data_IF_968797830724
#
_entry.id   IF_968797830724
#
_cell.length_a   1.000
_cell.length_b   1.000
_cell.length_c   1.000
_cell.angle_alpha   90.00
_cell.angle_beta   90.00
_cell.angle_gamma   90.00
#
_symmetry.space_group_name_H-M   'P 1'
#
loop_
_entity.id
_entity.type
_entity.pdbx_description
1 polymer ?
#
# COMPACT_ATOMS: atom_id res chain seq x y z
N UNK A 1 -19.58 -50.21 24.08
CA UNK A 1 -18.60 -50.08 22.89
C UNK A 1 -16.86 -49.58 24.21
N UNK A 2 -16.11 -49.92 23.76
CA UNK A 2 -14.99 -49.46 24.66
C UNK A 2 -14.42 -48.69 24.81
N UNK A 3 -14.91 -47.73 26.70
CA UNK A 3 -14.32 -46.94 26.71
C UNK A 3 -12.83 -46.83 26.78
N UNK A 4 -12.07 -47.75 26.47
CA UNK A 4 -10.45 -47.32 26.47
C UNK A 4 -10.03 -47.22 25.12
N UNK A 5 -10.64 -47.96 24.67
CA UNK A 5 -10.13 -47.33 23.15
C UNK A 5 -10.57 -46.13 22.47
N UNK A 6 -11.83 -45.11 23.07
CA UNK A 6 -12.56 -43.77 23.00
C UNK A 6 -11.46 -42.83 23.67
N UNK A 7 -10.79 -43.14 24.95
CA UNK A 7 -9.98 -42.29 25.68
C UNK A 7 -8.63 -42.56 24.89
N UNK A 8 -7.91 -43.57 24.51
CA UNK A 8 -7.05 -43.87 24.51
C UNK A 8 -6.63 -42.66 22.46
N UNK A 9 -7.72 -42.69 21.99
CA UNK A 9 -7.90 -41.90 20.54
C UNK A 9 -8.15 -40.43 20.98
N UNK A 10 -8.82 -40.21 21.98
CA UNK A 10 -9.25 -38.80 22.85
C UNK A 10 -7.85 -37.98 22.74
N UNK A 11 -7.03 -39.16 23.57
CA UNK A 11 -5.91 -38.92 24.29
C UNK A 11 -4.48 -38.52 22.95
N UNK A 12 -4.51 -39.20 21.62
CA UNK A 12 -3.46 -39.52 20.97
C UNK A 12 -3.76 -38.09 20.17
N UNK A 13 -5.04 -37.80 19.92
CA UNK A 13 -5.39 -36.86 19.47
C UNK A 13 -5.46 -35.23 19.80
N UNK A 14 -5.87 -35.38 21.23
CA UNK A 14 -5.19 -33.95 22.30
C UNK A 14 -3.72 -34.01 22.14
N UNK A 15 -2.87 -35.12 22.04
CA UNK A 15 -1.14 -34.56 21.94
C UNK A 15 -1.25 -34.42 21.04
N UNK A 16 -1.06 -34.94 19.69
CA UNK A 16 -1.24 -34.37 18.45
C UNK A 16 -1.35 -33.16 17.80
N UNK A 17 -2.45 -32.30 18.42
CA UNK A 17 -2.94 -30.96 17.99
C UNK A 17 -2.47 -30.49 19.22
N UNK A 18 -1.99 -30.92 20.40
CA UNK A 18 -1.18 -29.97 21.11
C UNK A 18 0.26 -29.46 20.71
N UNK A 19 0.81 -30.81 20.05
CA UNK A 19 2.17 -30.72 19.57
C UNK A 19 2.33 -29.43 17.82
N UNK A 20 0.91 -29.60 17.46
CA UNK A 20 0.58 -28.97 16.28
C UNK A 20 0.49 -27.64 16.54
N UNK A 21 0.05 -27.15 17.74
CA UNK A 21 -0.17 -25.77 18.50
C UNK A 21 1.07 -25.13 19.23
N UNK A 22 2.14 -26.14 19.50
CA UNK A 22 3.08 -25.39 20.37
C UNK A 22 3.92 -25.57 18.71
N UNK A 23 4.17 -26.14 17.92
CA UNK A 23 4.99 -25.67 16.81
C UNK A 23 4.68 -24.82 16.29
N UNK A 24 2.96 -24.07 15.83
CA UNK A 24 2.54 -22.97 15.17
C UNK A 24 3.03 -21.50 16.36
N UNK A 25 2.44 -21.92 17.66
CA UNK A 25 3.10 -20.82 18.34
C UNK A 25 4.42 -20.32 18.04
N UNK A 26 5.59 -21.26 18.19
CA UNK A 26 6.77 -21.23 17.60
C UNK A 26 7.07 -20.65 16.26
N UNK A 27 6.50 -20.99 15.40
CA UNK A 27 6.53 -20.30 14.23
C UNK A 27 5.87 -18.30 13.93
N UNK A 28 4.71 -18.79 15.06
CA UNK A 28 3.96 -17.05 15.25
C UNK A 28 5.04 -16.13 16.09
N UNK A 29 5.67 -16.46 17.40
CA UNK A 29 6.37 -15.78 17.80
C UNK A 29 7.88 -15.85 16.87
N UNK A 30 8.14 -16.48 15.97
CA UNK A 30 9.25 -16.22 15.47
C UNK A 30 8.88 -15.11 14.42
N UNK A 31 7.60 -15.45 13.84
CA UNK A 31 7.34 -14.24 13.16
C UNK A 31 7.37 -13.01 13.58
N UNK A 32 5.95 -12.61 14.30
CA UNK A 32 5.66 -11.61 15.10
C UNK A 32 7.43 -10.87 15.48
N UNK A 33 7.92 -11.54 15.79
CA UNK A 33 9.51 -10.87 17.14
C UNK A 33 10.71 -10.86 15.44
N UNK A 34 11.04 -11.67 14.85
CA UNK A 34 11.75 -11.94 13.61
C UNK A 34 11.58 -10.68 12.57
N UNK A 35 10.15 -10.43 12.62
CA UNK A 35 9.82 -9.87 11.48
C UNK A 35 10.16 -10.50 10.05
N UNK A 36 10.08 -11.85 10.16
CA UNK A 36 10.53 -12.68 9.00
C UNK A 36 9.56 -12.74 7.82
N UNK A 37 9.33 -11.96 7.02
CA UNK A 37 8.32 -11.83 6.10
C UNK A 37 9.02 -13.27 4.86
N UNK A 38 8.40 -14.59 5.38
CA UNK A 38 9.03 -16.01 4.78
C UNK A 38 7.34 -16.52 4.37
N UNK A 39 6.59 -15.91 4.31
CA UNK A 39 5.27 -16.39 3.40
C UNK A 39 4.42 -15.54 3.09
N UNK A 40 3.51 -15.53 2.08
CA UNK A 40 2.82 -14.69 1.19
C UNK A 40 1.75 -14.68 2.07
N UNK A 41 1.58 -12.88 2.31
CA UNK A 41 0.26 -12.98 3.13
C UNK A 41 -1.22 -13.66 3.23
N UNK A 42 -1.64 -14.11 2.01
CA UNK A 42 -2.90 -14.94 1.80
C UNK A 42 -2.88 -16.37 2.91
N UNK A 43 -1.60 -16.54 2.72
CA UNK A 43 -0.92 -17.74 3.44
C UNK A 43 -0.75 -17.98 5.30
N UNK A 44 -0.65 -16.89 5.29
CA UNK A 44 0.15 -16.09 6.59
C UNK A 44 -1.02 -15.69 7.63
N UNK A 45 -2.25 -15.20 6.71
CA UNK A 45 -3.67 -15.05 7.99
C UNK A 45 -4.30 -16.12 7.71
N UNK A 46 -4.50 -16.86 7.01
CA UNK A 46 -4.91 -19.09 6.80
C UNK A 46 -4.00 -19.49 7.95
N UNK A 47 -2.62 -18.95 7.91
CA UNK A 47 -1.82 -20.55 9.03
C UNK A 47 -2.01 -19.73 10.53
N UNK A 48 -2.02 -18.28 10.81
CA UNK A 48 -3.00 -18.04 11.88
C UNK A 48 -4.17 -18.11 12.67
N UNK A 49 -5.22 -17.85 11.43
CA UNK A 49 -6.28 -18.29 11.75
C UNK A 49 -6.26 -19.82 12.24
N UNK A 50 -5.75 -20.63 11.24
CA UNK A 50 -5.77 -22.15 11.47
C UNK A 50 -5.06 -22.35 12.96
N UNK A 51 -3.72 -21.84 13.07
CA UNK A 51 -3.15 -21.74 14.17
C UNK A 51 -3.46 -21.34 15.48
N UNK A 52 -4.60 -20.36 15.73
CA UNK A 52 -5.39 -19.46 16.95
C UNK A 52 -6.43 -20.68 16.97
N UNK A 53 -6.78 -21.06 15.51
CA UNK A 53 -8.14 -22.39 16.12
C UNK A 53 -8.08 -23.63 16.41
N UNK A 54 -6.61 -24.11 15.74
CA UNK A 54 -6.30 -25.28 16.48
C UNK A 54 -5.39 -25.39 17.68
N UNK A 55 -5.14 -24.50 18.21
CA UNK A 55 -4.36 -24.30 19.90
C UNK A 55 -5.78 -24.17 20.72
N UNK A 56 -7.09 -23.45 20.41
CA UNK A 56 -7.85 -23.46 20.87
C UNK A 56 -8.27 -25.03 21.13
N UNK A 57 -8.79 -25.48 20.08
CA UNK A 57 -9.05 -26.91 19.81
C UNK A 57 -8.13 -27.76 21.02
N UNK A 58 -7.22 -27.85 20.45
CA UNK A 58 -5.95 -28.29 21.24
C UNK A 58 -6.40 -28.23 22.91
N UNK A 59 -6.34 -27.05 23.30
CA UNK A 59 -6.49 -26.89 24.59
C UNK A 59 -7.65 -26.94 24.96
N UNK A 60 -9.15 -27.37 24.34
CA UNK A 60 -10.69 -27.72 24.93
C UNK A 60 -9.96 -28.89 24.64
N UNK A 61 -9.56 -29.71 24.17
CA UNK A 61 -9.60 -31.18 23.78
C UNK A 61 -8.35 -31.69 25.29
N UNK A 62 -7.52 -31.37 25.58
CA UNK A 62 -6.57 -31.07 27.03
C UNK A 62 -7.22 -30.95 28.18
N UNK A 63 -8.26 -30.05 28.11
CA UNK A 63 -9.23 -29.83 29.67
C UNK A 63 -10.21 -30.89 29.47
N UNK A 64 -10.92 -31.24 28.19
CA UNK A 64 -11.60 -32.06 28.18
C UNK A 64 -11.14 -33.40 28.54
N UNK A 65 -10.28 -34.19 28.01
CA UNK A 65 -9.33 -35.27 28.73
C UNK A 65 -9.29 -35.18 30.05
N UNK A 66 -8.62 -34.41 30.64
CA UNK A 66 -8.45 -34.13 31.91
C UNK A 66 -9.60 -34.53 32.74
N UNK A 67 -10.44 -33.51 32.22
CA UNK A 67 -12.16 -33.82 32.96
C UNK A 67 -12.83 -34.84 32.91
N UNK A 68 -12.37 -35.93 31.77
CA UNK A 68 -12.98 -37.17 31.81
C UNK A 68 -12.29 -38.24 32.32
N UNK A 69 -10.98 -38.22 32.65
CA UNK A 69 -9.80 -38.75 33.43
C UNK A 69 -10.06 -38.01 34.99
N UNK A 70 -10.52 -37.29 35.26
CA UNK A 70 -11.09 -37.05 36.86
C UNK A 70 -12.41 -37.47 37.58
N UNK A 71 -13.39 -37.48 35.57
CA UNK A 71 -14.46 -38.57 35.86
C UNK A 71 -14.62 -39.93 36.19
N UNK A 72 -13.94 -40.45 35.26
CA UNK A 72 -13.17 -41.68 35.37
C UNK A 72 -12.86 -41.83 36.69
N UNK A 73 -11.91 -41.36 37.35
CA UNK A 73 -11.33 -41.96 38.55
C UNK A 73 -12.12 -41.46 39.35
N UNK A 74 -13.23 -40.42 39.31
CA UNK A 74 -14.06 -40.57 40.51
C UNK A 74 -15.21 -41.61 40.46
N UNK A 75 -15.84 -41.95 39.33
CA UNK A 75 -16.92 -43.18 38.74
C UNK A 75 -15.71 -44.60 39.59
N UNK A 76 -14.77 -44.14 39.27
CA UNK A 76 -14.02 -45.68 39.70
C UNK A 76 -14.23 -45.87 41.10
N UNK A 77 -13.77 -44.77 42.07
CA UNK A 77 -13.70 -44.13 43.38
C UNK A 77 -15.30 -44.68 44.17
N UNK A 78 -16.29 -44.02 43.24
CA UNK A 78 -17.54 -44.08 43.96
C UNK A 78 -18.12 -45.77 43.69
N UNK A 79 -17.57 -46.52 42.30
CA UNK A 79 -18.13 -47.69 42.19
C UNK A 79 -17.64 -48.52 43.50
N UNK A 80 -16.06 -48.24 43.73
CA UNK A 80 -15.89 -49.21 44.53
C UNK A 80 -16.06 -48.74 45.94
N UNK A 81 -17.29 -47.09 46.04
CA UNK A 81 -17.51 -46.86 47.27
C UNK A 81 -19.12 -47.42 47.73
N UNK A 82 -19.79 -47.94 46.73
CA UNK A 82 -21.07 -48.41 46.48
C UNK A 82 -22.00 -47.11 47.11
N UNK A 83 -21.32 -46.02 46.40
CA UNK A 83 -21.99 -44.87 46.77
C UNK A 83 -23.74 -44.67 45.66
N UNK A 84 -24.61 -44.21 45.99
CA UNK A 84 -25.99 -44.03 44.88
C UNK A 84 -25.97 -42.82 44.33
N UNK A 85 -26.42 -43.15 42.90
CA UNK A 85 -26.25 -42.03 42.02
C UNK A 85 -26.97 -40.84 42.56
N UNK A 86 -25.66 -39.84 42.65
CA UNK A 86 -26.21 -38.27 42.79
C UNK A 86 -26.65 -37.57 41.74
N UNK A 87 -27.98 -37.09 41.72
CA UNK A 87 -27.92 -36.15 40.74
C UNK A 87 -27.66 -34.95 41.23
N UNK A 88 -27.23 -34.52 39.80
CA UNK A 88 -25.72 -33.37 39.50
C UNK A 88 -27.25 -32.02 40.35
N UNK A 89 -26.54 -31.32 41.45
CA UNK A 89 -27.03 -30.02 41.88
C UNK A 89 -27.25 -28.99 41.07
N UNK A 90 -28.20 -28.37 41.20
CA UNK A 90 -28.97 -26.96 40.14
C UNK A 90 -27.47 -25.88 40.68
N UNK A 91 -26.98 -25.87 41.97
CA UNK A 91 -25.79 -24.85 42.22
C UNK A 91 -24.53 -25.45 41.44
N UNK A 92 -24.16 -26.55 40.77
CA UNK A 92 -22.90 -27.25 40.44
C UNK A 92 -23.24 -26.84 39.04
N UNK A 93 -24.75 -27.08 38.24
CA UNK A 93 -24.87 -26.73 37.08
C UNK A 93 -24.91 -24.94 36.43
N UNK A 94 -25.08 -23.92 37.54
CA UNK A 94 -25.33 -22.60 37.70
C UNK A 94 -23.23 -22.31 37.62
N UNK A 95 -22.30 -23.00 38.25
CA UNK A 95 -21.18 -22.59 38.51
C UNK A 95 -20.58 -23.20 37.47
N UNK A 96 -20.92 -24.12 36.19
CA UNK A 96 -19.94 -24.46 35.17
C UNK A 96 -21.09 -23.47 33.73
N UNK A 97 -22.09 -23.22 34.11
CA UNK A 97 -22.61 -22.45 33.22
C UNK A 97 -22.00 -20.88 33.21
N UNK A 98 -21.21 -20.16 34.17
CA UNK A 98 -20.58 -19.19 35.03
C UNK A 98 -19.25 -19.39 33.90
N UNK A 99 -18.68 -20.43 34.59
CA UNK A 99 -17.70 -20.52 33.57
C UNK A 99 -17.51 -20.46 31.84
N UNK A 100 -18.44 -21.18 31.18
CA UNK A 100 -18.76 -21.41 29.94
C UNK A 100 -18.96 -20.19 29.71
N UNK A 101 -19.68 -19.06 30.35
CA UNK A 101 -19.90 -17.95 29.88
C UNK A 101 -18.43 -16.65 30.22
N UNK A 102 -17.73 -17.34 31.13
CA UNK A 102 -16.32 -16.45 31.40
C UNK A 102 -15.30 -16.72 30.16
N UNK A 103 -15.55 -17.98 29.85
CA UNK A 103 -14.45 -18.26 28.73
C UNK A 103 -14.91 -17.83 27.41
N UNK A 104 -16.25 -17.62 27.02
CA UNK A 104 -17.00 -17.43 25.87
C UNK A 104 -16.17 -15.88 26.09
N UNK A 105 -16.52 -14.60 26.67
CA UNK A 105 -16.03 -13.70 27.38
C UNK A 105 -14.95 -13.20 27.27
N UNK A 106 -14.05 -14.20 27.52
CA UNK A 106 -12.85 -14.12 26.92
C UNK A 106 -11.89 -14.11 25.81
N UNK A 107 -13.28 -15.20 25.16
CA UNK A 107 -12.46 -15.15 23.41
C UNK A 107 -12.33 -13.89 22.94
N UNK A 108 -14.47 -13.75 23.03
CA UNK A 108 -14.72 -12.28 22.72
C UNK A 108 -13.90 -10.79 22.71
N UNK A 109 -13.20 -10.87 23.76
CA UNK A 109 -12.07 -9.78 24.47
C UNK A 109 -10.58 -10.01 23.56
N UNK A 110 -10.47 -10.91 23.23
CA UNK A 110 -9.47 -11.41 22.43
C UNK A 110 -9.72 -11.09 21.27
N UNK A 111 -10.46 -11.67 21.12
CA UNK A 111 -10.78 -11.23 18.96
C UNK A 111 -11.47 -9.64 18.96
N UNK A 112 -11.86 -9.19 19.60
CA UNK A 112 -11.94 -7.46 20.07
C UNK A 112 -10.76 -6.70 20.03
N UNK A 113 -9.48 -7.64 20.50
CA UNK A 113 -8.50 -6.88 21.00
C UNK A 113 -7.85 -6.76 19.92
N UNK A 114 -7.84 -7.79 19.07
CA UNK A 114 -7.24 -8.07 17.89
C UNK A 114 -7.78 -7.03 16.76
N UNK A 115 -8.79 -6.70 16.59
CA UNK A 115 -9.54 -5.58 15.45
C UNK A 115 -8.82 -4.34 16.15
N UNK A 116 -8.65 -4.35 17.37
CA UNK A 116 -8.17 -2.77 17.66
C UNK A 116 -6.65 -2.37 17.24
N UNK A 117 -6.27 -3.56 17.50
CA UNK A 117 -4.64 -3.52 16.80
C UNK A 117 -4.58 -3.42 15.39
N UNK A 118 -5.36 -3.88 14.70
CA UNK A 118 -5.58 -4.04 13.28
C UNK A 118 -6.10 -2.65 13.07
N UNK A 119 -6.81 -1.87 13.69
CA UNK A 119 -7.07 -0.47 13.28
C UNK A 119 -5.98 0.80 13.71
N UNK A 120 -5.55 0.14 15.12
CA UNK A 120 -4.28 1.16 15.38
C UNK A 120 -3.31 0.31 14.13
N UNK A 121 -2.54 -0.11 14.06
CA UNK A 121 -1.57 -0.66 12.75
C UNK A 121 -1.82 0.09 11.40
N UNK A 122 -3.38 0.46 10.82
CA UNK A 122 -3.40 0.82 9.52
C UNK A 122 -3.43 2.22 9.96
N UNK A 123 -4.02 2.56 10.93
CA UNK A 123 -3.52 4.40 11.52
C UNK A 123 -2.34 4.81 11.24
N UNK A 124 -1.58 4.09 12.12
CA UNK A 124 0.36 4.55 12.17
C UNK A 124 0.20 4.16 10.61
N UNK A 125 0.34 3.50 9.89
CA UNK A 125 1.09 3.26 8.38
C UNK A 125 0.09 4.12 7.51
N UNK A 126 -0.99 4.64 7.93
CA UNK A 126 -1.61 5.82 7.35
C UNK A 126 -0.95 7.43 7.34
N UNK A 127 -0.36 7.51 8.85
CA UNK A 127 0.10 8.35 9.40
C UNK A 127 1.83 8.65 8.48
N UNK A 128 2.52 7.54 8.85
CA UNK A 128 3.76 7.10 8.11
C UNK A 128 3.62 7.91 6.47
N UNK A 129 2.73 7.18 5.32
CA UNK A 129 2.30 7.74 4.46
C UNK A 129 2.25 8.43 3.94
N UNK A 130 1.13 9.56 4.75
CA UNK A 130 1.17 10.73 5.07
C UNK A 130 2.01 11.64 5.03
N UNK A 131 2.64 11.29 6.03
CA UNK A 131 4.37 12.09 6.28
C UNK A 131 5.60 11.80 4.93
N UNK A 132 5.44 10.82 4.50
CA UNK A 132 6.22 9.78 3.34
C UNK A 132 5.67 11.04 2.48
N UNK A 133 4.97 10.79 1.91
CA UNK A 133 4.51 11.53 1.00
C UNK A 133 4.09 12.89 1.01
N UNK A 134 3.71 14.10 1.99
CA UNK A 134 4.22 15.58 2.57
C UNK A 134 5.74 15.64 2.30
N UNK A 135 6.72 15.13 2.99
CA UNK A 135 8.09 15.00 2.70
C UNK A 135 8.46 15.08 1.29
N UNK A 136 7.98 13.86 0.36
CA UNK A 136 8.34 14.00 -0.92
C UNK A 136 7.93 14.78 -1.78
N UNK A 137 6.96 15.47 -1.46
CA UNK A 137 6.23 16.78 -2.25
C UNK A 137 6.87 18.12 -1.55
N UNK A 138 7.73 18.11 -0.46
CA UNK A 138 8.25 19.39 -0.29
C UNK A 138 9.53 19.36 -0.95
N UNK A 139 10.40 17.82 -0.69
CA UNK A 139 11.69 18.03 -1.60
C UNK A 139 11.63 18.01 -3.07
N UNK A 140 10.72 17.46 -3.60
CA UNK A 140 10.73 17.79 -4.97
C UNK A 140 10.19 19.26 -5.43
N UNK A 141 9.52 20.40 -4.75
CA UNK A 141 9.37 21.64 -4.83
C UNK A 141 11.03 22.59 -4.81
N UNK A 142 11.47 21.90 -3.14
CA UNK A 142 12.58 22.52 -3.04
C UNK A 142 13.54 22.12 -4.34
N UNK A 143 13.37 20.98 -4.87
CA UNK A 143 14.77 20.73 -6.52
C UNK A 143 14.03 21.15 -7.56
N UNK A 144 12.33 22.12 -7.77
CA UNK A 144 11.82 22.30 -8.98
C UNK A 144 12.99 23.53 -9.35
N UNK A 145 13.39 24.30 -8.82
CA UNK A 145 13.71 25.90 -9.23
C UNK A 145 15.40 25.15 -9.91
N UNK A 146 15.85 24.05 -9.71
CA UNK A 146 17.45 23.48 -9.63
C UNK A 146 17.09 23.00 -11.19
N UNK A 147 16.22 22.09 -10.82
CA UNK A 147 15.79 21.17 -12.11
C UNK A 147 15.33 22.03 -13.51
N UNK A 148 15.05 23.04 -13.43
CA UNK A 148 14.10 24.03 -14.24
C UNK A 148 15.70 24.66 -14.79
N UNK A 149 16.63 25.21 -13.97
CA UNK A 149 17.77 25.69 -14.25
C UNK A 149 18.80 24.78 -15.40
N UNK A 150 18.41 23.54 -15.50
CA UNK A 150 19.49 22.54 -16.07
C UNK A 150 18.97 22.57 -17.70
N UNK A 151 18.00 23.02 -17.69
CA UNK A 151 17.50 23.58 -19.32
C UNK A 151 18.36 24.39 -20.05
N UNK A 152 19.51 24.14 -21.10
CA UNK A 152 20.45 25.00 -21.41
C UNK A 152 19.33 25.65 -22.95
N UNK A 153 20.36 27.08 -22.99
CA UNK A 153 19.81 27.94 -24.36
C UNK A 153 19.28 26.84 -24.94
N UNK A 154 20.06 25.81 -26.18
CA UNK A 154 19.69 24.75 -27.36
C UNK A 154 18.25 23.97 -27.03
N UNK A 155 18.64 23.64 -26.02
CA UNK A 155 17.13 22.56 -25.61
C UNK A 155 16.28 23.76 -25.40
N UNK A 156 16.19 25.21 -24.37
CA UNK A 156 14.51 26.05 -24.76
C UNK A 156 14.66 26.17 -26.10
N UNK A 157 15.30 26.52 -27.39
CA UNK A 157 15.29 27.40 -28.44
C UNK A 157 14.51 25.88 -29.49
N UNK A 158 15.18 24.72 -29.03
CA UNK A 158 14.68 23.30 -29.94
C UNK A 158 13.09 23.27 -29.23
N UNK A 159 12.88 23.81 -28.02
CA UNK A 159 11.48 23.29 -27.65
C UNK A 159 10.49 24.67 -28.16
N UNK A 160 10.69 25.70 -28.38
CA UNK A 160 10.40 26.78 -28.35
C UNK A 160 9.41 26.84 -29.90
N UNK A 161 10.93 25.66 -30.85
CA UNK A 161 10.59 26.30 -32.29
C UNK A 161 10.30 24.56 -32.49
N UNK A 162 10.31 23.46 -31.89
CA UNK A 162 9.81 22.10 -32.37
C UNK A 162 10.79 21.75 -33.18
N UNK A 163 11.91 22.10 -32.83
CA UNK A 163 13.56 21.88 -33.83
C UNK A 163 14.24 20.93 -32.53
N UNK A 164 13.89 20.10 -32.07
CA UNK A 164 14.79 19.37 -31.24
C UNK A 164 15.81 18.42 -32.00
N UNK A 165 15.00 17.62 -32.97
CA UNK A 165 15.75 16.73 -33.86
C UNK A 165 16.58 17.01 -34.86
N UNK A 166 16.44 18.54 -35.40
CA UNK A 166 16.76 19.23 -36.25
C UNK A 166 18.18 20.08 -35.74
N UNK A 167 18.39 20.07 -34.78
CA UNK A 167 19.33 20.89 -33.76
C UNK A 167 20.22 19.94 -33.18
N UNK A 168 19.90 18.71 -33.52
CA UNK A 168 20.53 17.55 -32.45
C UNK A 168 20.46 17.36 -31.03
N UNK A 169 19.45 18.25 -30.52
CA UNK A 169 19.45 18.15 -29.33
C UNK A 169 18.52 16.57 -28.63
N UNK A 170 18.35 15.90 -29.44
CA UNK A 170 17.39 14.91 -28.24
C UNK A 170 18.87 13.98 -27.85
N UNK A 171 19.89 14.10 -28.09
CA UNK A 171 21.37 13.40 -27.01
C UNK A 171 20.91 13.62 -25.96
N UNK A 172 21.01 15.15 -26.15
CA UNK A 172 21.46 16.23 -24.51
C UNK A 172 20.05 16.38 -23.56
N UNK A 173 18.67 16.35 -24.33
CA UNK A 173 17.85 16.16 -23.83
C UNK A 173 17.34 14.62 -23.09
N UNK A 174 17.97 13.76 -23.61
CA UNK A 174 17.85 12.30 -23.14
C UNK A 174 18.57 12.24 -21.63
N UNK A 175 19.76 13.17 -21.96
CA UNK A 175 20.69 12.88 -20.60
C UNK A 175 19.99 13.80 -19.54
N UNK A 176 19.51 15.13 -19.85
CA UNK A 176 18.64 15.57 -19.29
C UNK A 176 17.89 15.01 -18.48
N UNK A 177 16.98 14.30 -19.17
CA UNK A 177 15.91 13.43 -17.95
C UNK A 177 17.16 12.78 -17.64
N UNK A 178 17.58 12.13 -18.05
CA UNK A 178 18.00 10.71 -17.27
C UNK A 178 19.01 11.64 -15.75
N UNK A 179 19.97 12.39 -16.32
CA UNK A 179 20.06 13.39 -14.76
C UNK A 179 19.52 13.86 -13.66
N UNK A 180 18.50 14.68 -13.90
CA UNK A 180 16.99 14.60 -13.86
C UNK A 180 17.01 13.37 -12.19
N UNK A 181 16.75 12.54 -13.31
CA UNK A 181 16.14 11.18 -12.74
C UNK A 181 17.50 10.66 -11.14
N UNK A 182 18.64 10.71 -12.10
CA UNK A 182 19.67 10.25 -10.99
C UNK A 182 20.15 10.98 -9.92
N UNK A 183 20.17 12.81 -10.07
CA UNK A 183 20.70 13.49 -9.06
C UNK A 183 19.68 14.04 -8.26
N UNK A 184 18.34 14.27 -8.54
CA UNK A 184 17.34 14.77 -7.54
C UNK A 184 16.92 13.45 -6.45
N UNK A 185 16.19 14.03 -5.57
CA UNK A 185 15.72 13.27 -4.29
C UNK A 185 13.95 12.78 -5.46
N UNK A 186 13.90 11.76 -4.59
CA UNK A 186 12.61 11.21 -5.38
C UNK A 186 12.87 10.38 -6.60
N UNK A 187 13.83 10.66 -6.93
CA UNK A 187 14.03 10.15 -8.37
C UNK A 187 13.00 10.23 -9.37
N UNK A 188 12.79 11.55 -9.59
CA UNK A 188 11.50 12.15 -10.23
C UNK A 188 11.37 11.68 -11.84
N UNK A 189 10.35 11.12 -12.65
CA UNK A 189 10.08 11.50 -13.60
C UNK A 189 8.99 12.37 -14.19
N UNK A 190 10.15 13.06 -15.09
CA UNK A 190 10.58 14.46 -15.72
C UNK A 190 9.55 14.23 -17.05
N UNK A 191 8.62 15.37 -17.29
CA UNK A 191 7.55 15.06 -18.12
C UNK A 191 7.83 16.75 -18.90
N UNK A 192 7.62 16.94 -20.37
CA UNK A 192 7.15 18.26 -21.40
C UNK A 192 6.27 18.28 -21.41
N UNK A 193 5.44 19.49 -21.16
CA UNK A 193 4.48 19.73 -22.22
C UNK A 193 4.93 21.43 -23.15
N UNK A 194 4.81 20.96 -24.75
CA UNK A 194 4.99 22.08 -25.23
C UNK A 194 3.89 22.42 -26.05
N UNK A 195 3.54 23.52 -26.94
CA UNK A 195 2.88 23.72 -28.46
C UNK A 195 2.81 22.61 -28.98
N UNK A 196 1.55 21.87 -29.47
CA UNK A 196 2.06 21.47 -30.91
C UNK A 196 2.18 22.27 -32.36
N UNK A 197 2.93 22.38 -33.55
CA UNK A 197 3.17 22.56 -34.78
C UNK A 197 1.90 22.06 -35.44
N UNK A 198 1.75 20.63 -35.22
CA UNK A 198 1.23 19.84 -36.21
C UNK A 198 -0.51 19.45 -35.96
N UNK A 199 -1.14 20.29 -36.64
CA UNK A 199 -2.52 20.47 -36.70
C UNK A 199 -2.82 18.54 -36.88
N UNK A 200 -4.05 18.32 -36.30
CA UNK A 200 -5.00 18.93 -35.41
C UNK A 200 -4.47 18.94 -33.98
N UNK A 201 -2.73 18.62 -33.45
CA UNK A 201 -3.00 18.69 -32.26
C UNK A 201 -2.43 19.83 -31.14
N UNK A 202 -2.91 20.23 -30.39
CA UNK A 202 -2.89 21.38 -29.58
C UNK A 202 -1.76 21.26 -28.58
N UNK A 203 -1.19 20.21 -28.30
CA UNK A 203 -0.23 19.91 -27.19
C UNK A 203 0.91 18.61 -27.87
N UNK A 204 2.29 18.42 -27.30
CA UNK A 204 2.89 17.87 -27.48
C UNK A 204 3.62 17.40 -26.18
N UNK A 205 3.63 16.43 -25.70
CA UNK A 205 3.94 16.05 -24.29
C UNK A 205 5.54 14.71 -24.98
N UNK A 206 6.19 15.51 -24.29
CA UNK A 206 8.05 14.97 -23.90
C UNK A 206 8.58 14.22 -22.59
N UNK A 207 7.88 13.21 -23.21
CA UNK A 207 8.74 11.60 -21.98
C UNK A 207 10.19 11.61 -22.31
N UNK A 208 10.74 10.74 -21.33
CA UNK A 208 12.25 9.64 -21.65
C UNK A 208 11.92 8.76 -22.91
N UNK A 209 10.71 8.11 -22.45
CA UNK A 209 10.19 7.22 -23.23
C UNK A 209 9.82 7.44 -24.82
N UNK A 210 9.87 9.20 -25.08
CA UNK A 210 9.71 9.76 -26.84
C UNK A 210 10.77 9.64 -27.31
N UNK A 211 11.88 9.43 -26.54
CA UNK A 211 13.27 9.87 -27.14
C UNK A 211 13.95 8.46 -27.11
N UNK A 212 14.07 7.59 -28.41
CA UNK A 212 14.52 5.97 -28.51
C UNK A 212 15.60 6.16 -29.28
N UNK A 213 15.96 4.64 -29.06
CA UNK A 213 17.13 4.04 -29.93
C UNK A 213 16.35 3.43 -30.93
N UNK A 214 16.49 3.76 -32.50
CA UNK A 214 15.84 2.71 -33.01
C UNK A 214 17.06 2.46 -34.42
N UNK A 215 17.28 1.50 -34.77
CA UNK A 215 18.51 0.85 -35.47
C UNK A 215 19.37 1.73 -35.40
N UNK A 216 19.98 2.17 -34.24
CA UNK A 216 21.47 2.86 -33.66
C UNK A 216 21.18 4.36 -34.16
N UNK A 217 19.87 5.02 -34.40
CA UNK A 217 19.19 6.27 -34.79
C UNK A 217 18.65 6.30 -33.29
N UNK A 218 18.86 8.03 -32.91
CA UNK A 218 17.93 8.20 -31.71
C UNK A 218 16.82 8.72 -32.91
N UNK A 219 15.73 8.55 -32.59
CA UNK A 219 14.01 8.75 -32.64
C UNK A 219 13.50 9.51 -32.12
N UNK A 220 12.68 10.45 -32.52
CA UNK A 220 11.73 11.58 -31.86
C UNK A 220 10.21 11.28 -32.26
N UNK A 221 9.67 10.14 -30.75
CA UNK A 221 7.87 10.09 -31.34
C UNK A 221 7.51 10.61 -29.73
N UNK A 222 7.12 12.18 -29.48
CA UNK A 222 6.11 12.46 -29.01
C UNK A 222 5.00 11.86 -28.54
N UNK A 223 3.99 12.27 -27.70
CA UNK A 223 2.89 12.04 -27.78
C UNK A 223 1.67 12.77 -27.90
N UNK A 224 1.02 13.40 -28.77
CA UNK A 224 0.03 14.11 -29.61
C UNK A 224 -1.12 14.59 -29.23
N UNK A 225 -1.45 15.59 -28.02
CA UNK A 225 -3.05 15.14 -27.49
C UNK A 225 -3.54 16.68 -28.71
N UNK A 226 -4.72 16.55 -28.97
CA UNK A 226 -5.88 17.54 -29.28
C UNK A 226 -6.28 18.43 -27.75
N UNK A 227 -7.09 17.57 -26.30
CA UNK A 227 -7.47 18.00 -25.94
C UNK A 227 -7.03 16.84 -24.58
N UNK A 228 -7.11 17.50 -23.28
CA UNK A 228 -6.76 16.14 -22.04
C UNK A 228 -7.85 15.67 -22.19
N UNK A 229 -8.46 14.33 -21.72
CA UNK A 229 -9.26 14.24 -21.67
C UNK A 229 -10.18 14.76 -20.21
N UNK A 230 -9.34 15.80 -18.91
CA UNK A 230 -10.28 16.06 -18.01
C UNK A 230 -9.90 17.40 -18.30
N UNK A 231 -10.93 18.46 -17.95
CA UNK A 231 -11.41 19.91 -17.79
C UNK A 231 -10.56 20.68 -16.97
N UNK A 232 -10.60 19.98 -15.56
CA UNK A 232 -9.52 21.20 -14.90
C UNK A 232 -8.26 20.78 -15.10
N UNK A 233 -7.90 19.65 -15.55
CA UNK A 233 -6.35 19.29 -16.59
C UNK A 233 -6.28 20.25 -17.64
N UNK A 234 -6.95 20.67 -18.59
CA UNK A 234 -7.19 21.55 -19.32
C UNK A 234 -6.92 22.84 -18.75
N UNK A 235 -7.59 22.91 -17.94
CA UNK A 235 -7.58 24.55 -17.62
C UNK A 235 -6.51 24.68 -16.97
N UNK A 236 -6.15 23.61 -15.92
CA UNK A 236 -4.81 24.28 -15.51
C UNK A 236 -3.29 24.59 -16.29
N UNK A 237 -3.54 23.54 -17.38
CA UNK A 237 -2.20 23.96 -17.82
C UNK A 237 -2.23 24.96 -19.13
N UNK A 238 -3.57 25.40 -19.35
CA UNK A 238 -3.66 26.55 -20.08
C UNK A 238 -3.51 28.15 -18.93
N UNK A 239 -3.30 27.72 -17.56
CA UNK A 239 -2.95 28.61 -16.77
C UNK A 239 -1.39 28.50 -17.10
N UNK A 240 -1.18 27.51 -16.37
CA UNK A 240 0.47 27.62 -16.90
C UNK A 240 0.81 28.00 -17.46
N UNK A 241 0.59 27.59 -19.02
CA UNK A 241 0.88 28.27 -20.65
C UNK A 241 0.63 29.94 -20.35
N UNK A 242 0.13 30.05 -19.20
CA UNK A 242 0.09 31.83 -19.44
C UNK A 242 0.93 32.32 -18.18
N UNK A 243 1.25 31.58 -17.64
CA UNK A 243 2.17 31.92 -16.41
C UNK A 243 1.71 32.41 -15.21
N UNK A 244 0.86 32.03 -15.07
CA UNK A 244 -0.46 31.34 -13.91
C UNK A 244 -0.13 30.29 -13.08
N UNK A 245 0.30 30.13 -11.92
CA UNK A 245 0.23 29.40 -10.62
C UNK A 245 -1.54 28.42 -11.24
N UNK A 246 -1.98 27.30 -11.35
CA UNK A 246 -3.19 26.94 -11.24
C UNK A 246 -3.69 26.76 -10.28
N UNK A 247 -5.23 26.66 -9.84
CA UNK A 247 -5.83 26.60 -8.63
C UNK A 247 -5.88 24.75 -8.41
N UNK A 248 -5.67 24.02 -7.96
CA UNK A 248 -5.78 22.62 -7.84
C UNK A 248 -6.58 22.44 -6.67
N UNK A 249 -7.73 22.26 -5.78
CA UNK A 249 -8.38 21.78 -5.06
C UNK A 249 -8.86 20.05 -4.84
N UNK A 250 -9.09 19.47 -5.82
CA UNK A 250 -9.79 18.44 -5.72
C UNK A 250 -8.17 17.32 -6.48
N UNK A 251 -8.53 15.90 -6.27
CA UNK A 251 -7.86 15.28 -7.03
C UNK A 251 -7.57 15.17 -8.10
N UNK A 252 -6.90 15.24 -9.24
CA UNK A 252 -6.24 15.35 -10.39
C UNK A 252 -5.41 14.08 -10.97
N UNK A 253 -6.40 13.14 -11.91
CA UNK A 253 -5.16 11.87 -12.14
C UNK A 253 -5.08 12.15 -13.80
N UNK A 254 -4.81 13.18 -13.68
CA UNK A 254 -4.69 13.46 -15.48
C UNK A 254 -3.78 12.61 -16.24
N UNK A 255 -3.42 13.26 -17.51
CA UNK A 255 -2.55 12.33 -18.76
C UNK A 255 -1.12 13.14 -18.49
N UNK A 256 -1.10 14.18 -18.04
CA UNK A 256 0.06 15.50 -17.85
C UNK A 256 0.25 15.17 -16.36
N UNK A 257 -0.81 16.10 -15.81
CA UNK A 257 -0.71 16.53 -14.37
C UNK A 257 -1.57 15.28 -13.39
N UNK A 258 -0.60 15.18 -12.60
CA UNK A 258 -1.11 13.96 -11.69
C UNK A 258 -0.59 14.44 -9.83
N UNK A 259 -1.83 14.89 -9.48
CA UNK A 259 -1.56 15.49 -8.02
C UNK A 259 -1.87 15.05 -6.85
N UNK A 260 -2.48 13.67 -7.45
CA UNK A 260 -2.27 12.08 -6.40
C UNK A 260 -1.45 11.54 -6.18
N UNK A 261 0.35 11.98 -6.79
CA UNK A 261 1.13 11.05 -6.02
C UNK A 261 2.12 12.55 -6.08
N UNK A 262 3.03 12.69 -4.90
CA UNK A 262 4.11 13.62 -4.98
C UNK A 262 4.32 14.16 -6.15
N UNK A 263 4.47 15.23 -6.58
CA UNK A 263 4.45 16.07 -7.81
C UNK A 263 4.88 17.53 -7.92
N UNK A 264 5.64 18.23 -8.48
CA UNK A 264 5.96 19.71 -8.85
C UNK A 264 6.09 19.62 -10.29
N UNK A 265 5.20 20.91 -10.32
CA UNK A 265 5.81 21.63 -12.03
C UNK A 265 5.70 23.15 -11.99
N UNK A 266 7.13 22.86 -13.41
CA UNK A 266 7.18 24.49 -13.17
C UNK A 266 7.02 25.20 -14.69
N UNK A 267 7.83 26.11 -15.63
CA UNK A 267 7.02 27.00 -16.53
C UNK A 267 8.78 27.12 -17.42
N UNK A 268 8.92 26.89 -18.57
CA UNK A 268 10.06 26.73 -19.20
C UNK A 268 9.99 28.32 -20.08
N UNK A 269 10.92 29.49 -19.67
CA UNK A 269 10.82 31.02 -20.50
C UNK A 269 11.69 31.08 -20.95
N UNK A 270 11.77 31.61 -22.25
CA UNK A 270 12.75 32.04 -23.46
C UNK A 270 12.08 33.33 -24.06
N UNK A 271 12.90 34.60 -23.96
CA UNK A 271 12.30 36.29 -24.03
C UNK A 271 11.60 36.54 -23.28
N UNK A 272 11.00 36.28 -21.68
CA UNK A 272 9.85 36.63 -21.44
C UNK A 272 8.49 35.95 -21.70
N UNK A 273 8.51 34.90 -22.52
CA UNK A 273 7.25 33.75 -23.01
C UNK A 273 6.91 32.53 -22.54
N UNK A 274 6.08 32.05 -21.68
CA UNK A 274 6.27 30.72 -21.79
C UNK A 274 6.26 29.73 -22.34
N UNK A 275 7.26 29.19 -23.02
CA UNK A 275 7.58 28.10 -24.19
C UNK A 275 7.48 26.38 -23.71
N UNK A 276 7.02 26.07 -22.51
CA UNK A 276 6.51 24.85 -22.18
C UNK A 276 6.49 24.86 -20.75
N UNK A 277 6.16 23.71 -20.17
CA UNK A 277 5.88 23.55 -18.85
C UNK A 277 6.77 21.60 -18.80
N UNK A 278 7.44 22.33 -17.38
CA UNK A 278 8.00 20.62 -16.76
C UNK A 278 7.08 20.08 -15.75
N UNK A 279 6.70 19.12 -15.33
CA UNK A 279 5.81 18.49 -14.88
C UNK A 279 7.26 16.91 -13.90
N UNK A 280 7.20 17.26 -12.49
CA UNK A 280 8.50 16.40 -12.31
C UNK A 280 7.05 15.67 -11.33
N UNK A 281 6.83 14.37 -11.41
CA UNK A 281 6.57 13.34 -10.38
C UNK A 281 7.19 12.25 -9.95
N UNK A 282 7.44 11.95 -8.57
CA UNK A 282 7.98 10.72 -8.08
C UNK A 282 7.26 9.64 -8.58
N UNK A 283 9.04 8.62 -9.15
CA UNK A 283 8.22 7.16 -9.27
C UNK A 283 7.89 6.40 -8.28
N UNK A 284 8.06 7.00 -7.06
CA UNK A 284 7.85 6.04 -6.13
C UNK A 284 6.15 5.89 -5.84
N UNK A 285 6.42 4.01 -6.25
CA UNK A 285 4.67 3.25 -5.94
C UNK A 285 4.38 3.17 -4.72
N UNK A 286 5.11 3.45 -3.14
CA UNK A 286 4.76 3.27 -2.29
C UNK A 286 3.45 4.53 -1.09
N UNK A 287 3.46 5.38 -2.00
CA UNK A 287 1.93 5.68 -1.78
C UNK A 287 0.92 5.06 -2.01
N UNK A 288 0.60 3.87 -3.11
CA UNK A 288 -0.44 2.93 -3.28
C UNK A 288 -0.49 2.53 -2.27
N UNK A 289 -1.04 2.44 -0.83
CA UNK A 289 -1.37 1.32 -0.31
C UNK A 289 -0.14 0.90 0.75
N UNK A 290 -0.06 1.08 2.07
CA UNK A 290 1.04 -0.02 2.42
C UNK A 290 1.07 -1.16 2.38
N UNK A 291 -0.41 -1.73 1.66
CA UNK A 291 -0.69 -3.41 1.33
C UNK A 291 -0.58 -3.80 -0.04
N UNK A 292 0.25 -2.98 -0.77
CA UNK A 292 0.50 -3.00 -2.00
C UNK A 292 -0.56 -2.70 -3.04
N UNK A 293 -0.92 -2.85 -4.43
CA UNK A 293 -1.75 -2.12 -5.48
C UNK A 293 -2.70 -3.39 -4.77
N UNK A 294 -3.67 -3.57 -4.35
CA UNK A 294 -5.01 -4.44 -4.70
C UNK A 294 -6.15 -4.20 -5.55
N UNK A 295 -5.97 -4.90 -6.69
CA UNK A 295 -7.27 -4.74 -7.57
C UNK A 295 -8.69 -4.97 -6.59
N UNK A 296 -9.23 -3.47 -6.38
CA UNK A 296 -10.15 -3.26 -5.69
C UNK A 296 -11.48 -3.97 -6.11
N UNK A 297 -11.78 -5.19 -5.64
CA UNK A 297 -13.09 -5.91 -5.78
C UNK A 297 -13.32 -6.60 -4.58
N UNK A 298 -13.58 -6.26 -3.44
CA UNK A 298 -14.48 -6.91 -2.64
C UNK A 298 -15.69 -6.35 -1.54
N UNK A 299 -16.74 -6.48 -1.23
CA UNK A 299 -17.24 -5.41 -1.16
C UNK A 299 -17.45 -5.35 0.44
N UNK A 300 -16.37 -5.54 0.99
CA UNK A 300 -16.31 -5.49 2.82
C UNK A 300 -15.44 -4.97 3.41
N UNK A 301 -14.52 -4.79 2.54
CA UNK A 301 -12.91 -4.45 3.16
C UNK A 301 -13.48 -2.66 3.39
N UNK A 302 -13.91 -2.56 4.44
CA UNK A 302 -13.67 -0.92 4.55
C UNK A 302 -12.81 -0.07 4.22
N UNK A 303 -11.78 -0.53 3.84
CA UNK A 303 -10.26 0.17 3.35
C UNK A 303 -10.54 0.93 2.27
N UNK A 304 -10.57 2.44 2.75
CA UNK A 304 -10.58 3.12 1.48
C UNK A 304 -9.06 3.28 0.77
N UNK A 305 -8.89 3.19 -0.35
CA UNK A 305 -7.31 3.51 -1.04
C UNK A 305 -7.10 4.73 0.10
N UNK A 306 -5.97 5.18 0.31
CA UNK A 306 -5.22 6.84 0.84
C UNK A 306 -5.17 7.62 -0.59
N UNK A 307 -6.90 8.34 -0.23
CA UNK A 307 -6.30 9.57 -1.06
C UNK A 307 -5.64 10.49 -1.09
N UNK A 308 -4.66 10.69 -0.96
CA UNK A 308 -3.45 11.70 -0.88
C UNK A 308 -3.65 12.63 -2.02
N UNK A 309 -3.91 13.67 -1.79
CA UNK A 309 -3.59 14.73 -2.86
C UNK A 309 -2.72 16.26 -2.66
N UNK A 310 -2.39 17.08 -3.60
CA UNK A 310 -1.76 18.43 -2.91
C UNK A 310 -2.04 19.42 -4.06
N UNK A 311 -2.15 20.52 -3.89
CA UNK A 311 -2.50 21.48 -4.54
C UNK A 311 -1.60 22.26 -5.47
N UNK A 312 -0.48 21.48 -5.68
CA UNK A 312 0.63 21.92 -6.41
C UNK A 312 2.15 22.93 -5.49
N UNK A 313 2.82 23.35 -6.00
CA UNK A 313 3.63 24.43 -5.50
C UNK A 313 2.94 25.70 -5.38
N UNK A 314 3.83 26.61 -3.97
CA UNK A 314 3.32 27.42 -3.91
C UNK A 314 3.52 28.65 -4.65
N UNK A 315 4.79 28.42 -5.43
CA UNK A 315 4.27 29.06 -6.36
C UNK A 315 4.92 28.89 -7.73
N UNK A 316 4.95 29.43 -8.69
CA UNK A 316 4.99 29.40 -9.91
C UNK A 316 6.67 29.01 -10.14
N UNK A 317 7.11 28.07 -10.30
CA UNK A 317 8.71 28.29 -10.51
C UNK A 317 8.94 28.14 -12.12
N UNK A 318 10.09 29.00 -12.45
CA UNK A 318 10.45 28.90 -13.83
C UNK A 318 12.32 29.16 -13.64
N UNK A 319 12.64 28.59 -15.12
CA UNK A 319 14.02 28.82 -15.12
C UNK A 319 14.74 30.73 -15.09
#
# INVERSE_FOLDING_TARGET
MNHRFLLRLLTNLSISILTLSCFGTVLWVVDEFLQWDILPEALSLLLRALLVAGGIIAFIMVVMNALLSLALLAESNASRAQLPDYTVSRQLKKRINRSILAVIVAIALIIGGLQITDQVRARVARQESLENFTQAQVELNQAAPEVLSLFTPPILEGLENNTLTEQGQLGNTSKLFQAIRTSFPESPYTTILVRSDQAPYKYELIEPSSIRSDGGKTVFVPELYTAFPEAQEVDAVEQLLAGKLPTLSTPLKGKFLDNTLPSTWGVLRRNGKTIAIVFLKSEASDYADPYGARPVSFPYDGYQALDFHHNGPDQLFSN
#
